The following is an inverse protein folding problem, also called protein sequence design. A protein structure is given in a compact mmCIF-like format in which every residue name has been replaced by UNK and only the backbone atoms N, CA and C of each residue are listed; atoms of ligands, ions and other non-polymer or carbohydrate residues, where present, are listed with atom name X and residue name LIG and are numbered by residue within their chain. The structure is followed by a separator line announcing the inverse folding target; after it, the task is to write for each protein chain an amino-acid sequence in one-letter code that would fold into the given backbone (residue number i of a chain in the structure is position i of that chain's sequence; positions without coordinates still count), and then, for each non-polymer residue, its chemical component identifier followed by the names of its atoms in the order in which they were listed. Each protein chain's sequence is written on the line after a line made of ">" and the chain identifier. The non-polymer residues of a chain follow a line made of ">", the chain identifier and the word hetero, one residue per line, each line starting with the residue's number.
data_IF_021070078281
#
_entry.id   IF_021070078281
#
_cell.length_a   1.000
_cell.length_b   1.000
_cell.length_c   1.000
_cell.angle_alpha   90.00
_cell.angle_beta   90.00
_cell.angle_gamma   90.00
#
_symmetry.space_group_name_H-M   'P 1'
#
loop_
_entity.id
_entity.type
_entity.pdbx_description
1 polymer ?
#
# COMPACT_ATOMS: atom_id res chain seq x y z
N UNK A 1 -8.58 -7.64 -4.61
CA UNK A 1 -7.75 -5.99 -4.78
C UNK A 1 -9.59 -5.46 -4.83
N UNK A 2 -10.44 -6.59 -6.18
CA UNK A 2 -11.50 -5.71 -6.25
C UNK A 2 -12.42 -6.06 -5.47
N UNK A 3 -12.58 -6.76 -4.66
CA UNK A 3 -13.35 -7.47 -3.26
C UNK A 3 -13.30 -6.54 -2.32
N UNK A 4 -12.27 -5.96 -2.26
CA UNK A 4 -11.65 -4.97 -0.71
C UNK A 4 -12.12 -3.39 -1.56
N UNK A 5 -11.94 -3.34 -2.86
CA UNK A 5 -12.47 -1.94 -3.59
C UNK A 5 -13.67 -2.13 -3.07
N UNK A 6 -14.75 -2.75 -3.75
CA UNK A 6 -16.17 -3.07 -3.49
C UNK A 6 -16.45 -2.72 -2.18
N UNK A 7 -16.36 -3.42 -1.27
CA UNK A 7 -16.09 -3.40 0.00
C UNK A 7 -15.91 -1.93 0.53
N UNK A 8 -14.93 -1.35 0.69
CA UNK A 8 -14.41 -0.37 1.13
C UNK A 8 -15.02 1.01 0.47
N UNK A 9 -15.26 0.98 -1.28
CA UNK A 9 -16.09 2.24 -1.35
C UNK A 9 -17.87 2.82 -1.24
N UNK A 10 -18.39 1.28 -0.93
CA UNK A 10 -20.03 0.90 -0.79
C UNK A 10 -20.30 0.67 1.04
N UNK A 11 -18.84 0.38 1.62
CA UNK A 11 -19.05 0.05 3.04
C UNK A 11 -20.12 1.21 3.98
N UNK A 12 -20.04 2.76 3.31
CA UNK A 12 -20.36 3.37 4.11
C UNK A 12 -22.38 3.18 4.16
N UNK A 13 -22.37 2.58 2.66
CA UNK A 13 -23.72 2.46 2.46
C UNK A 13 -24.19 1.35 3.51
N UNK A 14 -23.91 0.82 3.52
CA UNK A 14 -24.11 -0.85 4.79
C UNK A 14 -24.38 -0.39 6.35
N UNK A 15 -23.27 0.92 6.57
CA UNK A 15 -22.63 1.06 7.83
C UNK A 15 -23.83 2.19 7.77
N UNK A 16 -24.61 3.02 7.32
CA UNK A 16 -25.31 3.63 7.35
C UNK A 16 -26.85 3.57 7.33
N UNK A 17 -27.01 2.70 6.23
CA UNK A 17 -28.69 2.09 6.45
C UNK A 17 -29.01 0.77 6.46
N UNK A 18 -28.03 -0.16 7.20
CA UNK A 18 -28.37 -1.35 7.55
C UNK A 18 -27.82 -1.42 9.01
N UNK A 19 -26.99 -0.87 9.64
CA UNK A 19 -26.53 -0.43 10.99
C UNK A 19 -26.75 0.73 11.47
N UNK A 20 -27.54 1.23 11.18
CA UNK A 20 -27.82 2.71 11.55
C UNK A 20 -27.32 3.37 12.36
N UNK A 21 -25.78 3.47 11.86
CA UNK A 21 -25.23 4.63 12.80
C UNK A 21 -24.87 5.89 11.81
N UNK A 22 -24.71 6.81 12.55
CA UNK A 22 -24.73 8.31 12.18
C UNK A 22 -24.20 8.60 11.10
N UNK A 23 -23.90 9.37 9.90
CA UNK A 23 -23.28 9.69 8.61
C UNK A 23 -21.70 10.32 9.32
N UNK A 24 -21.80 10.75 10.62
CA UNK A 24 -20.37 10.83 11.14
C UNK A 24 -19.52 10.11 11.70
N UNK A 25 -20.07 9.28 11.97
CA UNK A 25 -19.94 7.53 12.83
C UNK A 25 -19.38 6.50 11.82
N UNK A 26 -20.09 6.58 10.61
CA UNK A 26 -20.52 5.80 9.61
C UNK A 26 -18.99 6.01 8.65
N UNK A 27 -19.24 7.30 8.18
CA UNK A 27 -17.59 7.96 7.70
C UNK A 27 -16.34 7.58 8.57
N UNK A 28 -16.13 7.55 9.76
CA UNK A 28 -15.17 7.52 10.44
C UNK A 28 -14.70 5.94 10.60
N UNK A 29 -16.19 5.00 10.65
CA UNK A 29 -16.16 3.81 10.61
C UNK A 29 -14.58 3.24 9.10
N UNK A 30 -15.31 3.84 8.04
CA UNK A 30 -14.74 3.32 6.51
C UNK A 30 -13.65 3.57 6.75
N UNK A 31 -13.02 5.36 6.86
CA UNK A 31 -11.94 5.49 6.70
C UNK A 31 -10.74 5.11 7.97
N UNK A 32 -11.36 4.62 9.03
CA UNK A 32 -10.37 3.78 9.87
C UNK A 32 -10.25 2.97 9.18
N UNK A 33 -11.44 1.64 8.86
CA UNK A 33 -11.13 0.33 8.09
C UNK A 33 -10.22 0.76 6.79
N UNK A 34 -10.36 1.71 6.01
CA UNK A 34 -9.69 1.84 5.01
C UNK A 34 -7.86 2.39 5.37
N UNK A 35 -7.88 2.88 6.45
CA UNK A 35 -6.08 3.41 7.23
C UNK A 35 -5.81 1.72 7.63
N UNK A 36 -6.70 1.28 8.20
CA UNK A 36 -6.14 -0.19 9.12
C UNK A 36 -5.71 -0.61 8.39
N UNK A 37 -5.88 -1.08 6.78
CA UNK A 37 -5.97 -1.57 5.66
C UNK A 37 -4.33 -1.45 5.69
N UNK A 38 -4.13 -0.16 5.28
CA UNK A 38 -2.98 -0.03 4.84
C UNK A 38 -1.76 -0.05 5.60
N UNK A 39 -1.98 0.24 7.22
CA UNK A 39 -1.09 0.08 7.91
C UNK A 39 -0.70 -1.54 8.70
N UNK A 40 -1.63 -2.46 8.46
CA UNK A 40 -1.41 -3.30 8.76
C UNK A 40 -0.70 -4.27 7.05
N UNK A 41 -1.02 -3.23 5.65
CA UNK A 41 0.67 -3.73 4.69
C UNK A 41 1.50 -3.21 5.30
N UNK A 42 2.31 -2.82 6.05
CA UNK A 42 2.99 -2.50 6.68
C UNK A 42 3.38 -3.86 7.08
N UNK A 43 2.88 -4.28 8.36
CA UNK A 43 2.60 -5.48 9.00
C UNK A 43 2.90 -6.53 7.89
N UNK A 44 2.52 -6.42 6.80
CA UNK A 44 2.47 -7.96 6.12
C UNK A 44 3.19 -8.11 5.70
N UNK A 45 4.46 -6.88 4.81
CA UNK A 45 5.29 -6.78 4.54
C UNK A 45 6.69 -7.54 5.06
N UNK A 46 6.61 -6.99 6.56
CA UNK A 46 7.44 -6.91 7.58
C UNK A 46 6.96 -8.49 7.57
N UNK A 47 6.28 -9.17 7.66
CA UNK A 47 5.85 -10.58 8.19
C UNK A 47 6.54 -11.17 7.49
N UNK A 48 5.84 -11.19 6.07
CA UNK A 48 6.45 -11.73 5.23
C UNK A 48 7.93 -11.72 4.57
N UNK A 49 8.97 -10.57 4.76
CA UNK A 49 10.06 -10.50 4.82
C UNK A 49 11.11 -11.11 5.64
N UNK A 50 10.42 -11.03 6.53
CA UNK A 50 11.00 -11.44 8.37
C UNK A 50 10.92 -12.75 8.65
N UNK A 51 9.65 -13.58 8.38
CA UNK A 51 9.21 -15.25 9.07
C UNK A 51 8.89 -15.86 8.14
N UNK A 52 7.47 -15.38 7.61
CA UNK A 52 6.78 -16.09 6.71
C UNK A 52 7.13 -16.79 5.28
N UNK A 53 8.01 -15.62 4.63
CA UNK A 53 7.83 -15.65 3.32
C UNK A 53 6.18 -15.00 2.49
N UNK A 54 6.44 -14.54 1.25
CA UNK A 54 5.45 -14.13 0.58
C UNK A 54 4.13 -15.21 0.07
N UNK A 55 4.79 -16.43 -0.19
CA UNK A 55 3.36 -17.25 -0.51
C UNK A 55 2.91 -17.28 1.08
N UNK A 56 3.51 -18.20 2.05
CA UNK A 56 2.49 -18.44 3.07
C UNK A 56 2.14 -16.99 3.50
N UNK A 57 2.56 -15.71 4.05
CA UNK A 57 1.89 -14.77 4.43
C UNK A 57 0.69 -14.87 3.46
N UNK A 58 0.86 -14.44 1.98
CA UNK A 58 -0.75 -14.60 0.95
C UNK A 58 -1.24 -15.66 1.68
N UNK A 59 -0.84 -16.70 1.27
CA UNK A 59 -1.85 -17.71 1.53
C UNK A 59 -2.88 -17.83 3.48
N UNK A 60 -2.09 -17.61 4.03
CA UNK A 60 -2.65 -17.39 5.86
C UNK A 60 -4.11 -16.45 5.72
N UNK A 61 -3.25 -14.92 5.29
CA UNK A 61 -4.40 -13.99 5.33
C UNK A 61 -4.79 -13.71 4.07
N UNK A 62 -4.96 -14.28 3.21
CA UNK A 62 -6.20 -14.58 2.31
C UNK A 62 -7.35 -15.08 3.03
N UNK A 63 -7.07 -16.66 3.85
CA UNK A 63 -7.96 -17.30 4.42
C UNK A 63 -8.63 -16.20 5.48
N UNK A 64 -7.89 -15.08 6.16
CA UNK A 64 -8.13 -14.64 7.11
C UNK A 64 -8.96 -13.78 6.43
N UNK A 65 -8.81 -12.88 5.57
CA UNK A 65 -9.68 -12.50 4.31
C UNK A 65 -10.84 -12.68 4.31
N UNK A 66 -10.82 -14.10 3.21
CA UNK A 66 -11.82 -14.93 3.60
C UNK A 66 -12.88 -14.97 4.39
N UNK A 67 -12.60 -15.10 5.56
CA UNK A 67 -13.47 -15.60 6.61
C UNK A 67 -13.97 -14.15 7.44
N UNK A 68 -13.37 -13.33 6.82
CA UNK A 68 -14.16 -11.62 7.27
C UNK A 68 -15.10 -11.51 6.02
N UNK A 69 -14.97 -11.74 4.65
CA UNK A 69 -16.28 -11.52 3.99
C UNK A 69 -17.08 -12.35 3.86
N UNK A 70 -17.06 -13.84 4.43
CA UNK A 70 -18.08 -14.96 5.07
C UNK A 70 -18.64 -14.10 6.12
N UNK A 71 -18.05 -14.08 7.32
CA UNK A 71 -19.05 -13.29 8.21
C UNK A 71 -19.89 -11.42 7.75
N UNK A 72 -19.24 -10.71 7.12
CA UNK A 72 -19.86 -9.75 6.82
C UNK A 72 -20.94 -10.38 5.87
N UNK A 73 -21.09 -11.27 5.30
CA UNK A 73 -22.31 -11.69 4.22
C UNK A 73 -23.36 -12.60 4.91
N UNK A 74 -23.13 -13.05 5.51
CA UNK A 74 -23.63 -13.61 7.12
C UNK A 74 -24.24 -12.65 7.58
N UNK A 75 -23.69 -12.04 8.24
CA UNK A 75 -23.87 -10.54 8.83
C UNK A 75 -24.97 -9.74 8.21
N UNK A 76 -25.35 -8.88 6.94
CA UNK A 76 -25.39 -9.68 5.92
C UNK A 76 -26.53 -10.14 5.52
N UNK A 77 -26.67 -11.10 5.41
CA UNK A 77 -28.51 -12.25 5.15
C UNK A 77 -29.16 -12.41 6.25
N UNK A 78 -28.71 -12.58 7.29
CA UNK A 78 -29.34 -12.73 8.56
C UNK A 78 -29.96 -11.85 9.45
N UNK A 79 -31.11 -11.25 9.33
CA UNK A 79 -32.14 -10.37 10.27
C UNK A 79 -31.53 -10.65 11.99
N UNK A 80 -31.47 -11.55 12.35
CA UNK A 80 -31.23 -11.32 13.80
C UNK A 80 -29.81 -11.09 14.00
N UNK A 81 -28.72 -10.52 13.33
CA UNK A 81 -27.48 -10.16 13.48
C UNK A 81 -27.60 -8.77 12.89
N UNK A 82 -28.42 -8.00 12.18
CA UNK A 82 -28.61 -6.50 12.03
C UNK A 82 -29.87 -6.08 13.09
N UNK A 83 -29.72 -4.50 12.80
CA UNK A 83 -30.93 -3.99 13.58
C UNK A 83 -32.31 -4.33 12.73
N UNK A 84 -33.52 -3.93 13.25
CA UNK A 84 -34.80 -4.10 12.80
C UNK A 84 -34.72 -2.53 12.32
N UNK A 85 -34.94 -3.29 10.59
CA UNK A 85 -35.04 -2.14 9.18
C UNK A 85 -35.72 -0.69 9.46
N UNK A 86 -35.11 -0.18 9.72
CA UNK A 86 -36.05 1.28 9.66
C UNK A 86 -34.73 2.51 8.60
N UNK A 87 -36.03 3.54 8.51
CA UNK A 87 -35.40 4.59 7.21
C UNK A 87 -34.76 5.80 8.05
N UNK A 88 -33.54 5.48 8.06
CA UNK A 88 -32.43 6.30 8.77
C UNK A 88 -32.94 8.14 8.23
N UNK A 89 -33.43 8.14 7.04
CA UNK A 89 -33.63 9.46 6.19
C UNK A 89 -35.03 10.37 7.33
N UNK A 90 -36.08 9.05 7.75
CA UNK A 90 -36.96 9.63 8.35
C UNK A 90 -37.76 9.44 9.97
N UNK A 91 -36.60 8.84 10.05
CA UNK A 91 -37.03 7.90 11.70
C UNK A 91 -35.79 8.37 12.57
N UNK A 92 -35.59 8.29 13.80
CA UNK A 92 -34.58 7.58 14.81
C UNK A 92 -34.26 6.64 15.03
N UNK A 93 -33.69 5.68 14.08
CA UNK A 93 -33.74 4.32 13.99
C UNK A 93 -32.82 3.91 15.23
N UNK A 94 -32.94 2.70 15.86
CA UNK A 94 -32.02 2.29 16.72
C UNK A 94 -30.45 1.67 16.75
N UNK A 95 -29.21 2.05 16.95
CA UNK A 95 -28.18 2.15 16.09
C UNK A 95 -27.88 0.10 16.63
N UNK A 96 -27.07 -0.54 15.66
CA UNK A 96 -26.33 -1.18 16.07
C UNK A 96 -25.76 -1.56 17.16
N UNK A 97 -26.18 -2.41 18.49
CA UNK A 97 -25.57 -2.43 19.76
C UNK A 97 -25.33 -3.86 20.18
N UNK A 98 -24.37 -4.07 21.24
CA UNK A 98 -23.93 -5.58 21.74
C UNK A 98 -23.37 -6.04 20.43
N UNK A 99 -24.00 -7.22 20.23
CA UNK A 99 -23.20 -8.83 19.66
C UNK A 99 -23.31 -8.31 18.59
N UNK A 100 -24.53 -7.78 17.85
CA UNK A 100 -24.43 -7.18 16.28
C UNK A 100 -23.00 -5.98 16.06
N UNK A 101 -23.00 -5.57 16.37
CA UNK A 101 -22.05 -4.32 16.16
C UNK A 101 -20.78 -5.19 16.40
N UNK A 102 -20.70 -5.83 17.99
CA UNK A 102 -19.05 -6.76 18.08
C UNK A 102 -18.78 -7.81 16.53
N UNK A 103 -19.74 -8.47 16.13
CA UNK A 103 -19.56 -8.95 15.12
C UNK A 103 -19.24 -8.29 13.90
N UNK A 104 -19.91 -7.39 13.23
CA UNK A 104 -19.56 -6.49 12.21
C UNK A 104 -17.93 -5.74 12.39
N UNK A 105 -17.53 -5.56 13.59
CA UNK A 105 -16.58 -4.73 13.52
C UNK A 105 -15.33 -6.33 13.59
N UNK A 106 -15.48 -7.18 14.13
CA UNK A 106 -14.74 -8.63 14.00
C UNK A 106 -14.64 -8.58 12.29
N UNK A 107 -15.87 -8.95 11.73
CA UNK A 107 -15.63 -9.31 10.29
C UNK A 107 -14.64 -8.15 9.55
N UNK A 108 -14.63 -6.77 9.78
CA UNK A 108 -14.48 -5.79 9.18
C UNK A 108 -12.49 -5.55 9.75
N UNK A 109 -12.15 -5.89 10.37
CA UNK A 109 -10.98 -6.40 11.03
C UNK A 109 -10.45 -7.51 10.87
N UNK A 110 -11.35 -8.40 10.35
CA UNK A 110 -10.58 -9.87 9.80
C UNK A 110 -10.43 -8.82 8.14
N UNK A 111 -11.23 -8.57 7.51
CA UNK A 111 -11.07 -8.20 6.43
C UNK A 111 -9.88 -7.02 6.20
N UNK A 112 -9.10 -6.23 6.64
CA UNK A 112 -9.13 -5.65 7.23
C UNK A 112 -7.20 -5.78 7.02
N UNK A 113 -6.94 -6.73 8.41
CA UNK A 113 -6.17 -7.97 8.34
C UNK A 113 -5.65 -8.60 7.31
N UNK A 114 -6.52 -9.29 6.71
CA UNK A 114 -6.61 -10.37 5.54
C UNK A 114 -5.96 -9.02 4.19
N UNK A 115 -6.73 -8.50 3.69
CA UNK A 115 -6.31 -7.80 2.79
C UNK A 115 -4.92 -6.96 3.07
N UNK A 116 -4.79 -6.29 4.28
CA UNK A 116 -3.49 -5.43 4.39
C UNK A 116 -2.14 -6.17 4.45
N UNK A 117 -2.30 -7.38 4.76
CA UNK A 117 -1.06 -8.65 4.71
C UNK A 117 -1.09 -9.18 3.41
N UNK A 118 -2.32 -8.88 2.25
CA UNK A 118 -1.95 -9.68 1.57
C UNK A 118 -1.57 -8.89 -0.16
N UNK A 119 -2.03 -7.69 -0.03
CA UNK A 119 -1.44 -6.66 -1.23
C UNK A 119 -0.46 -6.47 -1.24
N UNK A 120 1.00 -6.23 -0.31
CA UNK A 120 2.15 -6.04 -0.84
C UNK A 120 2.72 -7.11 -1.08
N UNK A 121 2.07 -8.37 -0.90
CA UNK A 121 2.68 -9.57 -1.47
C UNK A 121 2.41 -10.48 -2.39
N UNK A 122 1.15 -10.13 -2.97
CA UNK A 122 1.00 -10.35 -4.32
C UNK A 122 1.90 -9.74 -5.61
N UNK A 123 2.13 -8.66 -5.14
CA UNK A 123 2.76 -8.40 -6.74
C UNK A 123 4.86 -8.54 -6.23
N UNK A 124 5.25 -8.41 -5.33
CA UNK A 124 6.10 -8.75 -5.10
C UNK A 124 6.83 -10.76 -5.49
N UNK A 125 5.57 -11.25 -4.70
CA UNK A 125 5.83 -12.27 -5.21
C UNK A 125 5.72 -12.99 -6.71
N UNK A 126 4.64 -12.23 -7.31
CA UNK A 126 4.95 -12.67 -9.08
C UNK A 126 5.97 -11.91 -9.39
N UNK A 127 6.52 -10.61 -8.67
CA UNK A 127 8.15 -10.17 -9.48
C UNK A 127 8.83 -11.20 -8.97
N UNK A 128 9.24 -11.76 -8.16
CA UNK A 128 10.06 -12.87 -7.88
C UNK A 128 10.14 -13.94 -8.61
N UNK A 129 9.15 -14.31 -9.39
CA UNK A 129 9.16 -15.65 -10.59
C UNK A 129 10.40 -15.12 -11.52
N UNK A 130 10.20 -13.62 -11.33
CA UNK A 130 11.38 -13.30 -13.18
C UNK A 130 12.92 -13.34 -12.21
N UNK A 131 13.36 -14.26 -12.69
CA UNK A 131 14.80 -14.50 -12.10
C UNK A 131 15.81 -13.07 -12.75
N UNK A 132 16.48 -12.28 -12.26
CA UNK A 132 17.03 -11.28 -12.66
C UNK A 132 18.83 -11.29 -13.70
N UNK A 133 18.76 -12.50 -13.94
CA UNK A 133 20.41 -13.27 -14.83
C UNK A 133 20.29 -12.80 -16.05
N UNK A 134 19.38 -12.36 -16.95
CA UNK A 134 19.58 -11.85 -18.42
C UNK A 134 18.71 -11.06 -18.74
N UNK A 135 19.28 -10.19 -19.81
CA UNK A 135 18.78 -9.16 -20.26
C UNK A 135 17.21 -8.95 -21.10
N UNK A 136 17.29 -10.09 -21.13
CA UNK A 136 15.54 -10.62 -21.77
C UNK A 136 14.59 -11.14 -20.45
N UNK A 137 15.51 -11.17 -19.51
CA UNK A 137 13.94 -11.41 -18.32
C UNK A 137 13.61 -10.05 -17.80
N UNK A 138 14.92 -9.17 -18.03
CA UNK A 138 14.55 -7.99 -17.33
C UNK A 138 13.29 -6.92 -18.24
N UNK A 139 12.92 -7.52 -19.54
CA UNK A 139 11.84 -6.79 -20.42
C UNK A 139 10.64 -7.83 -20.12
N UNK A 140 10.69 -9.10 -20.19
CA UNK A 140 9.37 -9.28 -19.34
C UNK A 140 8.78 -9.16 -18.03
N UNK A 141 10.02 -8.62 -17.00
CA UNK A 141 9.84 -8.25 -15.66
C UNK A 141 8.75 -6.57 -15.75
N UNK A 142 9.37 -5.87 -16.48
CA UNK A 142 8.37 -4.95 -17.02
C UNK A 142 6.82 -4.79 -17.40
N UNK A 143 7.16 -5.92 -18.62
CA UNK A 143 5.51 -6.50 -19.16
C UNK A 143 5.17 -6.54 -18.04
N UNK A 144 5.40 -7.57 -17.26
CA UNK A 144 4.70 -7.98 -15.72
C UNK A 144 3.91 -7.05 -15.37
N UNK A 145 4.41 -5.80 -14.39
CA UNK A 145 4.41 -4.47 -13.57
C UNK A 145 3.13 -4.19 -14.41
N UNK A 146 3.66 -3.84 -16.14
CA UNK A 146 2.67 -3.34 -17.28
C UNK A 146 1.07 -3.88 -16.98
N UNK A 147 1.16 -4.75 -17.10
CA UNK A 147 -0.15 -5.85 -17.53
C UNK A 147 -0.49 -5.95 -15.42
N UNK A 148 -0.28 -6.31 -14.35
CA UNK A 148 -0.88 -6.27 -13.20
C UNK A 148 -0.85 -5.28 -13.20
N UNK A 149 -0.74 -3.94 -13.47
CA UNK A 149 -0.97 -2.47 -13.06
C UNK A 149 -2.04 -2.61 -14.19
N UNK A 150 -2.60 -3.18 -15.15
CA UNK A 150 -3.42 -2.73 -16.06
C UNK A 150 -4.61 -3.69 -15.77
N UNK A 151 -4.39 -4.76 -15.60
CA UNK A 151 -6.07 -5.52 -14.49
C UNK A 151 -5.92 -5.44 -13.07
N UNK A 152 -5.01 -4.76 -12.46
CA UNK A 152 -5.42 -3.59 -11.35
C UNK A 152 -6.34 -2.85 -11.59
N UNK A 153 -6.53 -1.71 -12.61
CA UNK A 153 -7.15 -1.17 -13.12
C UNK A 153 -8.44 -1.22 -13.47
N UNK A 154 -8.28 -2.62 -14.21
CA UNK A 154 -9.59 -2.86 -15.01
C UNK A 154 -10.40 -3.57 -13.57
N UNK A 155 -9.83 -4.34 -12.76
CA UNK A 155 -10.20 -4.67 -11.49
C UNK A 155 -11.10 -4.03 -10.30
N UNK A 156 -10.21 -3.21 -10.66
CA UNK A 156 -11.01 -1.43 -9.33
C UNK A 156 -12.64 -1.38 -10.46
N UNK A 157 -12.11 -1.11 -11.40
CA UNK A 157 -13.30 -0.14 -12.46
C UNK A 157 -14.61 -1.42 -12.62
N UNK A 158 -14.29 -2.88 -12.92
CA UNK A 158 -15.40 -3.40 -12.48
C UNK A 158 -15.70 -3.90 -10.99
N UNK A 159 -15.10 -3.70 -10.06
CA UNK A 159 -15.45 -3.55 -8.76
C UNK A 159 -16.74 -1.97 -7.99
N UNK A 160 -16.28 -0.91 -9.01
CA UNK A 160 -17.07 -0.06 -8.30
C UNK A 160 -17.83 0.63 -9.56
N UNK A 161 -17.99 -0.41 -10.72
CA UNK A 161 -19.01 -0.41 -11.53
C UNK A 161 -20.39 -1.53 -11.33
N UNK A 162 -20.13 -2.62 -12.06
CA UNK A 162 -20.73 -3.96 -11.41
C UNK A 162 -20.78 -4.19 -10.69
N UNK A 163 -19.93 -4.36 -9.35
CA UNK A 163 -20.01 -5.02 -7.90
C UNK A 163 -20.62 -3.90 -7.24
N UNK A 164 -20.80 -2.78 -7.73
CA UNK A 164 -21.11 -1.66 -6.49
C UNK A 164 -22.95 -1.98 -6.86
N UNK A 165 -22.82 -1.67 -8.36
CA UNK A 165 -24.40 -2.16 -8.77
C UNK A 165 -24.92 -3.09 -8.24
N UNK A 166 -24.56 -4.29 -8.04
CA UNK A 166 -24.84 -5.31 -7.28
C UNK A 166 -25.33 -5.44 -5.86
N UNK A 167 -24.36 -4.79 -5.65
CA UNK A 167 -24.64 -4.32 -3.99
C UNK A 167 -26.12 -3.46 -4.17
N UNK A 168 -26.04 -1.95 -4.38
CA UNK A 168 -27.40 -1.58 -4.58
C UNK A 168 -29.02 -2.20 -5.12
N UNK A 169 -28.19 -2.80 -5.60
CA UNK A 169 -29.88 -3.30 -6.44
C UNK A 169 -30.35 -4.81 -6.02
N UNK A 170 -29.36 -5.74 -5.49
CA UNK A 170 -29.36 -6.87 -4.95
C UNK A 170 -29.38 -6.90 -3.44
N UNK A 171 -28.82 -6.24 -3.46
CA UNK A 171 -28.39 -6.21 -1.54
C UNK A 171 -26.77 -6.09 -0.95
N UNK A 172 -26.11 -5.77 -0.11
CA UNK A 172 -24.92 -5.78 0.46
C UNK A 172 -24.51 -7.10 1.24
N UNK A 173 -26.01 -8.09 1.50
CA UNK A 173 -25.70 -9.58 1.57
C UNK A 173 -24.89 -10.39 0.52
N UNK A 174 -25.56 -10.38 -0.86
CA UNK A 174 -24.95 -10.51 -2.15
C UNK A 174 -23.74 -9.70 -2.41
N UNK A 175 -23.93 -8.90 -2.35
CA UNK A 175 -22.31 -7.91 -2.62
C UNK A 175 -21.03 -8.42 -1.79
N UNK A 176 -21.37 -9.04 -0.48
CA UNK A 176 -20.28 -9.52 0.10
C UNK A 176 -19.86 -10.94 -0.33
N UNK A 177 -21.37 -11.62 -0.56
CA UNK A 177 -20.98 -12.71 -1.00
C UNK A 177 -20.38 -13.18 -2.23
N UNK A 178 -20.64 -12.54 -3.25
CA UNK A 178 -19.80 -12.26 -4.73
C UNK A 178 -18.15 -11.57 -4.10
N UNK A 179 -17.85 -10.99 -3.13
CA UNK A 179 -16.72 -10.87 -2.58
C UNK A 179 -16.11 -11.82 -2.34
N UNK A 180 -16.55 -12.97 -1.45
CA UNK A 180 -16.12 -13.81 -0.81
C UNK A 180 -15.86 -14.44 -1.84
N UNK A 181 -16.63 -15.06 -2.88
CA UNK A 181 -16.64 -15.85 -3.68
C UNK A 181 -15.30 -15.25 -4.61
N UNK A 182 -14.99 -13.84 -4.93
CA UNK A 182 -13.84 -13.88 -6.22
C UNK A 182 -12.96 -14.07 -4.61
N UNK A 183 -12.76 -13.80 -3.89
CA UNK A 183 -11.26 -14.37 -2.85
C UNK A 183 -10.87 -15.43 -2.62
N UNK A 184 -12.23 -16.74 -2.59
CA UNK A 184 -12.10 -17.87 -2.83
C UNK A 184 -11.61 -18.41 -4.27
N UNK A 185 -11.78 -17.81 -5.14
CA UNK A 185 -11.12 -18.07 -6.76
C UNK A 185 -9.99 -17.49 -6.66
N UNK A 186 -9.62 -16.26 -5.61
CA UNK A 186 -7.99 -16.27 -5.89
C UNK A 186 -7.19 -17.06 -5.12
N UNK A 187 -8.14 -17.67 -3.99
CA UNK A 187 -7.20 -18.32 -2.71
C UNK A 187 -6.97 -19.67 -3.79
N UNK A 188 -8.04 -20.28 -4.59
CA UNK A 188 -7.54 -21.80 -5.35
C UNK A 188 -6.90 -21.24 -6.43
N UNK A 189 -6.65 -20.38 -7.03
CA UNK A 189 -5.99 -20.14 -8.18
C UNK A 189 -4.37 -20.19 -7.65
N UNK A 190 -4.44 -19.17 -6.54
CA UNK A 190 -2.88 -19.34 -5.19
C UNK A 190 -2.41 -20.39 -4.98
N UNK A 191 -3.45 -21.73 -4.65
CA UNK A 191 -3.47 -23.54 -4.44
C UNK A 191 -2.47 -23.87 -5.53
N UNK A 192 -3.33 -23.96 -6.41
CA UNK A 192 -3.11 -24.58 -7.68
C UNK A 192 -1.66 -24.04 -8.23
N UNK A 193 -1.46 -22.81 -7.89
CA UNK A 193 -0.11 -22.58 -8.54
C UNK A 193 1.41 -23.40 -8.03
N UNK A 194 1.20 -23.70 -6.80
CA UNK A 194 2.08 -23.69 -5.32
C UNK A 194 2.97 -24.75 -6.16
N UNK A 195 3.09 -25.97 -7.20
CA UNK A 195 3.99 -26.68 -7.37
C UNK A 195 4.81 -25.71 -8.59
N UNK A 196 4.09 -24.70 -8.98
CA UNK A 196 4.92 -24.37 -10.41
C UNK A 196 5.69 -23.00 -9.59
N UNK A 197 5.41 -22.28 -8.58
CA UNK A 197 6.22 -21.14 -7.82
C UNK A 197 7.34 -21.56 -7.47
N UNK A 198 8.64 -20.52 -7.67
CA UNK A 198 9.85 -20.52 -7.27
C UNK A 198 9.43 -19.31 -5.81
N UNK A 199 9.32 -20.11 -4.65
CA UNK A 199 9.43 -19.24 -3.25
C UNK A 199 11.02 -18.69 -3.12
N UNK A 200 10.84 -17.69 -2.90
CA UNK A 200 12.39 -17.40 -2.30
C UNK A 200 12.51 -17.58 -0.57
N UNK A 201 13.44 -17.68 -0.16
CA UNK A 201 13.15 -17.61 1.76
C UNK A 201 13.40 -16.24 1.97
N UNK A 202 12.56 -15.95 3.43
CA UNK A 202 13.19 -14.87 4.44
C UNK A 202 14.08 -14.05 4.16
N UNK A 203 14.25 -12.85 3.89
CA UNK A 203 15.38 -12.08 3.75
C UNK A 203 16.05 -10.96 5.03
N UNK A 204 14.79 -11.30 6.09
CA UNK A 204 15.39 -10.50 6.51
C UNK A 204 14.30 -9.28 7.18
N UNK A 205 14.60 -8.84 8.06
CA UNK A 205 13.86 -7.52 8.64
C UNK A 205 14.62 -6.59 8.46
N UNK A 206 13.79 -5.38 7.21
CA UNK A 206 14.59 -4.09 7.19
C UNK A 206 14.47 -3.11 7.90
N UNK A 207 13.58 -3.33 9.17
CA UNK A 207 13.77 -2.40 10.36
C UNK A 207 15.06 -2.55 11.26
N UNK A 208 15.56 -3.69 11.45
CA UNK A 208 16.41 -4.23 11.84
C UNK A 208 18.29 -3.76 12.03
N UNK A 209 18.19 -3.36 10.69
CA UNK A 209 19.69 -2.47 10.03
C UNK A 209 19.30 -0.69 10.51
N UNK A 210 17.76 -0.78 10.48
CA UNK A 210 17.58 0.70 10.71
C UNK A 210 17.60 0.94 12.37
N UNK A 211 17.34 0.55 13.24
CA UNK A 211 17.24 0.17 14.60
C UNK A 211 18.73 0.16 14.82
N UNK A 212 19.22 -0.84 14.61
CA UNK A 212 20.75 -0.55 14.50
C UNK A 212 21.71 0.52 14.45
N UNK A 213 21.47 1.63 13.48
CA UNK A 213 22.22 2.80 13.41
C UNK A 213 21.49 3.53 14.13
N UNK A 214 20.34 3.42 14.32
CA UNK A 214 19.87 4.62 15.85
C UNK A 214 20.62 3.87 16.86
N UNK A 215 20.47 3.15 17.30
CA UNK A 215 21.14 2.44 18.65
C UNK A 215 22.64 2.69 18.28
N UNK A 216 23.38 2.51 17.94
CA UNK A 216 25.09 2.59 17.41
C UNK A 216 25.15 4.16 17.59
N UNK A 217 24.42 5.12 16.92
CA UNK A 217 24.75 6.55 16.72
C UNK A 217 24.89 6.84 18.25
N UNK A 218 23.22 6.45 18.95
CA UNK A 218 22.63 7.40 20.03
C UNK A 218 23.97 6.75 20.82
N UNK A 219 24.58 5.62 21.38
CA UNK A 219 25.30 5.10 22.18
C UNK A 219 26.85 6.27 21.75
N UNK A 220 27.35 6.31 20.47
CA UNK A 220 28.07 6.93 20.24
C UNK A 220 27.94 8.25 20.26
N UNK A 221 26.89 9.08 20.75
CA UNK A 221 26.42 10.69 20.62
C UNK A 221 27.36 11.22 21.29
N UNK A 222 28.31 10.77 22.32
CA UNK A 222 29.57 11.87 22.66
C UNK A 222 30.68 11.97 21.94
N UNK A 223 30.84 10.77 21.30
CA UNK A 223 31.99 11.09 20.39
C UNK A 223 31.73 12.19 18.79
N UNK A 224 33.54 12.46 18.67
CA UNK A 224 33.54 13.78 17.67
C UNK A 224 33.32 13.00 16.16
N UNK A 225 31.99 13.76 15.61
CA UNK A 225 31.88 13.53 14.76
C UNK A 225 33.36 13.14 13.51
N UNK A 226 34.04 11.99 12.76
CA UNK A 226 35.07 12.08 12.06
C UNK A 226 35.02 13.39 10.96
N UNK A 227 35.56 13.89 10.77
CA UNK A 227 35.84 14.60 9.56
C UNK A 227 36.64 13.91 8.33
N UNK A 228 37.15 12.35 8.60
CA UNK A 228 37.94 12.04 7.36
C UNK A 228 37.42 10.59 6.90
N UNK A 229 36.95 10.01 5.86
CA UNK A 229 36.15 9.24 5.79
C UNK A 229 36.85 8.05 5.50
N UNK A 230 38.17 7.95 6.28
CA UNK A 230 39.15 6.86 6.34
C UNK A 230 38.91 6.00 7.74
N UNK A 231 38.27 6.73 8.55
CA UNK A 231 38.38 6.16 9.87
C UNK A 231 36.60 5.47 9.77
N UNK A 232 36.03 5.51 9.14
CA UNK A 232 35.06 4.98 9.09
C UNK A 232 34.68 3.08 8.64
N UNK A 233 33.92 2.75 9.71
CA UNK A 233 34.33 0.70 9.50
C UNK A 233 33.25 0.74 8.18
N UNK A 234 34.17 -0.82 7.09
CA UNK A 234 33.42 -1.02 5.76
C UNK A 234 34.33 0.26 5.08
N UNK A 235 35.15 0.91 4.94
CA UNK A 235 35.96 1.29 3.85
C UNK A 235 36.81 0.24 3.89
N UNK A 236 37.46 0.06 2.59
CA UNK A 236 37.99 -1.00 2.21
C UNK A 236 39.75 -1.47 2.41
N UNK A 237 40.00 -0.91 3.86
CA UNK A 237 41.20 -1.07 3.94
C UNK A 237 41.50 -2.19 5.29
N UNK A 238 40.71 -3.25 5.28
CA UNK A 238 40.76 -4.23 6.54
C UNK A 238 40.44 -5.52 5.96
N UNK A 239 40.25 -5.65 4.89
CA UNK A 239 40.24 -7.13 4.31
C UNK A 239 41.92 -7.68 4.06
N UNK A 240 42.13 -8.79 4.77
CA UNK A 240 43.73 -9.40 4.97
C UNK A 240 43.92 -9.75 3.19
N UNK A 241 45.19 -9.32 3.34
CA UNK A 241 45.84 -9.51 2.20
C UNK A 241 45.82 -10.82 0.90
N UNK A 242 44.76 -11.68 0.58
CA UNK A 242 44.94 -12.21 0.30
C UNK A 242 43.94 -13.21 -1.09
N UNK A 243 43.83 -11.69 -1.97
CA UNK A 243 43.36 -12.71 -3.31
C UNK A 243 43.43 -11.18 -3.85
N UNK A 244 44.06 -11.64 -5.56
CA UNK A 244 44.93 -11.14 -6.50
C UNK A 244 44.01 -10.06 -7.30
N UNK A 245 44.06 -8.95 -7.27
CA UNK A 245 43.66 -7.75 -8.22
C UNK A 245 43.05 -8.36 -9.25
N UNK A 246 41.52 -8.67 -9.89
CA UNK A 246 40.85 -7.84 -10.90
C UNK A 246 39.67 -6.91 -10.65
N UNK A 247 40.34 -6.08 -11.69
CA UNK A 247 39.84 -4.65 -11.77
C UNK A 247 38.50 -5.19 -12.83
N UNK A 248 37.23 -4.78 -12.45
CA UNK A 248 36.59 -3.83 -13.00
C UNK A 248 35.05 -3.36 -12.05
N UNK A 249 34.59 -2.01 -12.16
CA UNK A 249 33.30 -1.58 -11.81
C UNK A 249 33.04 -1.61 -10.35
N UNK A 250 33.61 -0.77 -9.63
CA UNK A 250 32.91 -0.86 -7.91
C UNK A 250 32.97 0.83 -7.83
N UNK A 251 31.87 1.87 -8.90
CA UNK A 251 32.17 2.85 -9.30
C UNK A 251 30.46 3.33 -8.26
N UNK A 252 30.08 2.29 -7.86
CA UNK A 252 28.67 2.46 -7.25
C UNK A 252 28.67 1.96 -5.35
N UNK A 253 29.67 2.78 -5.01
CA UNK A 253 29.56 2.68 -3.28
C UNK A 253 28.67 4.15 -3.29
N UNK A 254 27.48 3.89 -2.69
CA UNK A 254 26.86 5.03 -2.39
C UNK A 254 27.21 6.51 -2.42
N UNK A 255 27.64 8.07 -2.99
CA UNK A 255 28.11 8.96 -2.37
C UNK A 255 27.69 9.23 -0.92
N UNK A 256 28.40 9.57 -0.14
CA UNK A 256 28.84 9.87 1.07
C UNK A 256 28.28 11.21 1.16
N UNK A 257 26.57 11.20 1.85
CA UNK A 257 25.79 12.78 2.28
C UNK A 257 26.40 12.97 3.40
N UNK A 258 26.35 14.52 3.45
CA UNK A 258 26.73 15.28 4.55
C UNK A 258 25.02 15.54 5.52
N UNK A 259 24.07 15.17 4.35
CA UNK A 259 23.10 15.51 5.66
C UNK A 259 22.54 14.20 6.66
N UNK A 260 22.06 14.59 7.90
CA UNK A 260 21.87 13.72 8.93
C UNK A 260 23.03 12.85 9.30
N UNK A 261 24.87 14.00 9.31
CA UNK A 261 26.29 13.48 9.96
C UNK A 261 26.15 13.16 11.26
N UNK A 262 24.89 13.25 12.05
CA UNK A 262 25.30 12.49 13.55
C UNK A 262 24.82 10.97 13.25
N UNK A 263 24.65 10.60 12.37
CA UNK A 263 24.34 8.89 12.22
C UNK A 263 25.87 8.64 11.95
N UNK A 264 26.66 9.22 11.41
CA UNK A 264 27.84 8.19 10.67
C UNK A 264 28.75 8.35 12.35
N UNK A 265 28.72 8.58 13.25
CA UNK A 265 28.92 8.57 14.69
C UNK A 265 29.09 6.35 14.73
N UNK A 266 27.57 5.87 14.34
CA UNK A 266 27.36 4.51 14.14
C UNK A 266 28.74 3.89 13.54
N UNK A 267 29.79 4.07 12.77
CA UNK A 267 30.68 4.01 12.21
C UNK A 267 31.94 3.86 12.64
N UNK A 268 32.03 5.16 13.95
CA UNK A 268 33.20 5.03 14.58
C UNK A 268 34.05 3.28 15.31
N UNK A 269 34.82 2.77 14.60
CA UNK A 269 35.69 2.13 15.97
C UNK A 269 36.02 2.40 16.96
N UNK A 270 35.52 1.88 18.54
CA UNK A 270 36.06 2.52 19.64
C UNK A 270 37.05 1.10 19.78
N UNK A 271 38.60 1.81 20.08
CA UNK A 271 39.50 0.90 20.52
C UNK A 271 39.91 0.65 22.37
N UNK A 272 38.34 -0.15 22.32
CA UNK A 272 38.82 -0.69 23.95
C UNK A 272 39.52 -1.75 23.42
N UNK A 273 40.77 -2.25 23.69
CA UNK A 273 41.85 -3.17 23.38
C UNK A 273 41.61 -4.44 23.80
N UNK A 274 40.95 -4.68 23.44
CA UNK A 274 40.09 -6.72 23.75
C UNK A 274 39.78 -6.50 21.70
N UNK A 275 40.03 -7.28 21.48
CA UNK A 275 39.40 -7.97 20.11
C UNK A 275 38.11 -8.47 20.43
N UNK A 276 37.13 -8.16 20.65
CA UNK A 276 35.90 -8.53 20.77
C UNK A 276 35.71 -8.23 19.40
N UNK A 277 34.90 -9.19 18.35
CA UNK A 277 34.08 -8.72 17.30
C UNK A 277 32.59 -8.25 18.20
N UNK A 278 32.70 -6.74 17.61
CA UNK A 278 31.74 -5.63 17.82
C UNK A 278 30.64 -6.23 17.32
N UNK A 279 29.72 -6.02 17.81
CA UNK A 279 27.60 -6.73 17.71
C UNK A 279 27.74 -5.35 16.76
N UNK A 280 26.61 -5.80 16.11
CA UNK A 280 26.06 -4.72 15.11
C UNK A 280 25.12 -4.03 15.27
N UNK A 281 24.55 -4.28 16.70
CA UNK A 281 24.38 -2.64 17.40
C UNK A 281 24.85 -1.86 18.02
N UNK A 282 26.73 -2.03 17.70
CA UNK A 282 27.35 -1.25 19.11
C UNK A 282 28.11 -0.59 17.40
N UNK A 283 28.34 -1.30 16.43
CA UNK A 283 29.16 -1.07 15.31
C UNK A 283 28.26 -1.09 13.62
N UNK A 284 27.98 -0.05 12.83
CA UNK A 284 27.68 -0.17 11.81
C UNK A 284 28.40 0.26 10.49
N UNK A 285 28.14 -0.69 9.46
CA UNK A 285 28.73 0.01 7.82
C UNK A 285 28.09 0.87 7.34
N UNK A 286 29.56 1.92 6.83
CA UNK A 286 29.11 3.22 6.24
C UNK A 286 27.91 3.29 4.87
N UNK A 287 27.79 1.56 4.39
CA UNK A 287 26.87 1.30 3.31
C UNK A 287 25.42 1.38 4.14
N UNK A 288 25.08 0.70 5.65
CA UNK A 288 24.00 0.63 6.02
C UNK A 288 23.67 2.12 6.51
N UNK A 289 24.82 2.66 7.03
CA UNK A 289 24.13 4.17 7.93
C UNK A 289 23.88 5.42 5.91
N UNK A 290 24.42 4.91 5.16
CA UNK A 290 24.04 5.80 4.08
C UNK A 290 22.27 5.52 3.22
N UNK A 291 22.15 4.11 3.68
CA UNK A 291 20.73 3.74 3.17
C UNK A 291 20.05 4.13 4.24
N UNK A 292 19.67 4.64 5.54
CA UNK A 292 19.30 5.04 6.91
C UNK A 292 19.43 6.48 6.44
N UNK A 293 20.03 7.33 5.86
CA UNK A 293 20.31 8.53 5.75
C UNK A 293 19.62 8.83 4.10
N UNK A 294 19.52 8.27 3.30
CA UNK A 294 18.43 7.79 1.90
C UNK A 294 17.03 7.94 2.76
N UNK A 295 16.80 7.13 3.54
CA UNK A 295 15.32 6.40 3.78
C UNK A 295 14.57 8.01 4.57
N UNK A 296 15.47 8.57 5.29
CA UNK A 296 15.41 9.97 6.31
C UNK A 296 15.44 10.98 5.31
N UNK A 297 15.68 10.90 4.61
CA UNK A 297 15.69 12.08 3.19
C UNK A 297 14.31 11.94 2.14
N UNK A 298 14.10 10.75 2.28
CA UNK A 298 12.62 10.49 1.36
C UNK A 298 11.04 11.04 2.77
N UNK A 299 11.49 10.53 4.04
CA UNK A 299 10.30 10.98 4.86
C UNK A 299 9.40 12.34 4.75
N UNK A 300 10.62 13.32 4.44
CA UNK A 300 9.21 14.80 3.71
C UNK A 300 8.67 14.44 2.88
N UNK A 301 9.15 14.14 1.89
CA UNK A 301 8.38 13.64 0.76
C UNK A 301 6.76 13.04 1.09
N UNK A 302 7.32 11.72 1.95
CA UNK A 302 5.89 11.23 1.93
C UNK A 302 5.07 12.16 2.63
N UNK A 303 5.63 12.43 3.89
CA UNK A 303 5.09 13.44 4.44
C UNK A 303 4.09 14.42 3.76
N UNK A 304 4.57 15.14 2.66
CA UNK A 304 3.74 16.03 2.18
C UNK A 304 2.38 15.52 1.04
N UNK A 305 3.05 13.81 0.82
CA UNK A 305 1.52 13.10 0.28
C UNK A 305 0.70 12.27 1.18
N UNK A 306 0.81 12.87 2.36
CA UNK A 306 0.01 12.35 3.47
C UNK A 306 -1.77 13.06 3.27
N UNK A 307 -0.96 14.76 2.55
CA UNK A 307 -2.46 15.40 2.29
C UNK A 307 -3.15 15.41 1.30
N UNK A 308 -2.46 14.49 0.25
CA UNK A 308 -3.36 13.76 -1.01
C UNK A 308 -4.00 12.79 -0.89
N UNK A 309 -3.46 12.03 0.27
CA UNK A 309 -3.73 10.63 0.72
C UNK A 309 -5.35 11.49 1.46
N UNK A 310 -5.63 11.99 2.15
CA UNK A 310 -6.89 12.71 2.88
C UNK A 310 -8.01 12.99 1.65
N UNK A 311 -7.40 13.93 0.66
CA UNK A 311 -8.07 14.52 -0.68
C UNK A 311 -8.83 13.17 -1.44
N UNK A 312 -7.98 12.22 -1.60
CA UNK A 312 -8.53 10.66 -1.84
C UNK A 312 -9.95 10.20 -0.76
N UNK A 313 -9.01 10.15 0.10
CA UNK A 313 -10.59 9.40 1.35
C UNK A 313 -11.80 10.56 1.27
N UNK A 314 -11.69 11.93 0.76
CA UNK A 314 -13.03 12.55 0.47
C UNK A 314 -14.07 12.08 -0.38
N UNK A 315 -13.27 11.85 -1.72
CA UNK A 315 -13.68 11.11 -3.04
C UNK A 315 -14.36 9.76 -2.49
N UNK A 316 -14.26 8.88 -1.37
CA UNK A 316 -14.47 7.48 -1.24
C UNK A 316 -16.05 7.84 -0.36
N UNK A 317 -15.91 8.91 0.59
CA UNK A 317 -17.07 8.96 1.56
C UNK A 317 -18.40 10.14 1.13
N UNK A 318 -17.80 12.03 1.56
CA UNK A 318 -18.78 12.90 1.12
C UNK A 318 -18.48 12.88 -0.69
N UNK A 319 -17.86 12.63 -1.35
CA UNK A 319 -18.03 12.86 -2.84
C UNK A 319 -19.75 11.77 -3.01
N UNK A 320 -19.64 10.23 -3.03
CA UNK A 320 -20.05 9.63 -2.62
C UNK A 320 -22.21 9.57 -2.11
N UNK A 321 -22.11 10.72 -1.01
CA UNK A 321 -23.12 11.24 -0.04
C UNK A 321 -23.56 12.08 -1.25
N UNK A 322 -22.27 13.09 -1.47
CA UNK A 322 -23.06 14.30 -2.33
C UNK A 322 -23.93 13.81 -4.12
N UNK A 323 -22.94 12.97 -4.43
CA UNK A 323 -23.85 11.79 -5.32
C UNK A 323 -24.78 11.42 -5.42
N UNK A 324 -25.34 10.85 -4.10
CA UNK A 324 -26.61 10.50 -3.51
C UNK A 324 -27.80 11.55 -3.61
N UNK A 325 -27.33 12.63 -3.26
CA UNK A 325 -28.25 13.64 -3.46
C UNK A 325 -28.35 14.68 -4.96
N UNK A 326 -27.63 13.89 -6.32
CA UNK A 326 -27.72 14.30 -7.53
C UNK A 326 -28.46 13.79 -8.02
N UNK A 327 -28.81 14.04 -9.30
CA UNK A 327 -29.62 13.14 -10.33
C UNK A 327 -28.81 12.28 -10.47
N UNK A 328 -28.59 10.54 -10.46
CA UNK A 328 -28.09 9.62 -10.72
C UNK A 328 -28.69 9.16 -12.45
N UNK A 329 -29.67 9.65 -12.67
CA UNK A 329 -30.42 9.08 -14.21
C UNK A 329 -29.64 9.11 -15.35
N UNK A 330 -29.09 7.84 -16.44
CA UNK A 330 -28.17 8.38 -17.03
C UNK A 330 -29.51 8.09 -18.54
N UNK A 331 -30.63 6.87 -18.60
CA UNK A 331 -30.77 6.77 -19.51
C UNK A 331 -31.92 6.13 -18.76
N UNK A 332 -33.04 6.12 -19.63
CA UNK A 332 -34.65 5.53 -19.56
C UNK A 332 -34.66 4.12 -18.71
N UNK A 333 -34.71 4.45 -17.17
CA UNK A 333 -34.79 3.70 -15.98
C UNK A 333 -33.23 3.04 -15.44
N UNK A 334 -32.34 3.91 -15.87
CA UNK A 334 -31.25 3.23 -15.77
C UNK A 334 -30.54 3.96 -14.44
N UNK A 335 -29.83 4.06 -13.15
CA UNK A 335 -29.47 4.87 -12.01
C UNK A 335 -28.33 4.10 -11.59
N UNK A 336 -27.24 5.14 -11.90
CA UNK A 336 -26.07 4.77 -11.58
C UNK A 336 -25.91 4.76 -9.89
N UNK A 337 -25.13 3.99 -9.12
CA UNK A 337 -25.00 4.13 -7.76
C UNK A 337 -24.13 5.10 -7.72
N UNK A 338 -24.23 5.92 -6.47
CA UNK A 338 -23.48 7.16 -6.32
C UNK A 338 -22.00 6.88 -5.74
N UNK A 339 -21.71 5.29 -5.78
CA UNK A 339 -20.79 5.12 -5.45
C UNK A 339 -19.67 4.49 -6.47
N UNK A 340 -20.20 4.46 -7.43
CA UNK A 340 -19.34 4.41 -9.06
C UNK A 340 -19.07 5.26 -9.35
N UNK A 341 -19.44 6.45 -8.50
CA UNK A 341 -18.20 7.89 -9.10
C UNK A 341 -17.13 7.77 -8.90
N UNK A 342 -16.55 6.59 -7.59
CA UNK A 342 -15.03 6.19 -8.14
C UNK A 342 -14.63 5.69 -8.80
N UNK A 343 -15.34 4.92 -10.02
CA UNK A 343 -15.06 4.51 -11.43
C UNK A 343 -13.90 5.56 -12.13
N UNK A 344 -14.52 6.52 -12.28
CA UNK A 344 -13.96 8.02 -13.33
C UNK A 344 -12.52 7.97 -12.68
N UNK A 345 -11.81 7.76 -12.06
CA UNK A 345 -10.53 7.92 -11.15
C UNK A 345 -9.78 6.86 -12.57
N UNK A 346 -10.38 6.13 -12.50
CA UNK A 346 -10.16 4.73 -12.86
C UNK A 346 -10.15 4.64 -14.84
N UNK A 347 -11.05 4.92 -15.08
CA UNK A 347 -11.52 4.76 -16.46
C UNK A 347 -9.96 6.60 -17.14
N UNK A 348 -10.07 7.44 -16.49
CA UNK A 348 -8.99 8.48 -16.71
C UNK A 348 -7.59 7.88 -16.49
N UNK A 349 -7.32 6.98 -15.37
CA UNK A 349 -5.91 6.45 -15.02
C UNK A 349 -5.35 5.28 -16.62
N UNK A 350 -6.49 4.80 -17.27
CA UNK A 350 -6.67 3.46 -18.17
C UNK A 350 -6.23 4.57 -19.41
N UNK A 351 -7.11 5.77 -20.11
CA UNK A 351 -6.34 6.11 -20.80
C UNK A 351 -5.04 7.21 -20.58
N UNK A 352 -5.24 8.42 -19.80
CA UNK A 352 -4.37 9.13 -19.47
C UNK A 352 -2.63 8.67 -19.45
N UNK A 353 -2.85 7.33 -18.66
CA UNK A 353 -1.02 6.69 -18.26
C UNK A 353 -0.74 6.30 -19.96
N UNK A 354 -1.40 5.36 -20.66
CA UNK A 354 -1.02 5.03 -21.95
C UNK A 354 -0.97 6.68 -22.78
N UNK A 355 -1.57 7.68 -22.85
CA UNK A 355 -1.09 8.68 -23.53
C UNK A 355 0.02 9.17 -23.04
N UNK A 356 0.47 9.47 -21.48
CA UNK A 356 1.26 9.97 -20.83
C UNK A 356 2.56 9.09 -21.18
N UNK A 357 2.67 8.31 -21.50
CA UNK A 357 4.00 7.45 -21.93
C UNK A 357 4.25 7.24 -23.43
N UNK A 358 3.07 7.93 -24.05
CA UNK A 358 3.16 7.45 -25.52
C UNK A 358 3.67 8.87 -26.52
N UNK A 359 3.10 9.82 -25.92
CA UNK A 359 2.58 11.63 -26.47
C UNK A 359 3.76 11.99 -25.73
N UNK A 360 3.41 12.26 -24.07
CA UNK A 360 3.79 13.23 -23.28
C UNK A 360 5.33 13.28 -23.12
N UNK A 361 5.84 11.73 -22.62
CA UNK A 361 7.60 11.52 -21.99
C UNK A 361 8.39 11.63 -23.64
N UNK A 362 7.95 11.01 -24.81
CA UNK A 362 8.66 11.41 -25.43
C UNK A 362 8.95 12.67 -25.79
N UNK A 363 7.67 13.65 -26.13
CA UNK A 363 7.63 15.33 -26.70
C UNK A 363 9.07 15.75 -25.07
N UNK A 364 8.09 15.52 -23.63
CA UNK A 364 9.06 16.00 -23.10
C UNK A 364 10.66 15.91 -22.55
N UNK A 365 10.79 14.56 -23.09
CA UNK A 365 11.80 14.05 -23.52
C UNK A 365 13.32 15.18 -24.70
N UNK A 366 12.68 15.22 -25.38
CA UNK A 366 13.55 16.04 -26.48
C UNK A 366 13.20 17.32 -25.98
N UNK A 367 12.66 17.86 -24.84
CA UNK A 367 12.67 19.43 -24.55
C UNK A 367 13.66 19.29 -22.98
N UNK A 368 13.44 18.48 -22.06
CA UNK A 368 14.26 17.85 -20.95
C UNK A 368 15.76 17.61 -21.07
N UNK A 369 15.77 16.41 -22.01
CA UNK A 369 17.07 15.52 -22.54
C UNK A 369 16.98 14.53 -21.02
N UNK A 370 16.29 14.42 -20.42
CA UNK A 370 15.85 12.69 -18.92
C UNK A 370 15.10 12.27 -19.50
N UNK A 371 16.01 10.97 -19.35
CA UNK A 371 14.69 9.65 -19.74
C UNK A 371 13.39 9.48 -19.54
N UNK A 372 13.34 9.90 -18.36
CA UNK A 372 11.73 10.40 -17.67
C UNK A 372 10.79 11.01 -17.99
N UNK A 373 11.43 11.89 -19.51
CA UNK A 373 10.44 13.45 -19.43
C UNK A 373 10.84 14.62 -18.32
N UNK A 374 10.20 14.24 -17.49
CA UNK A 374 10.15 15.13 -16.27
C UNK A 374 10.98 14.42 -15.13
N UNK A 375 10.96 14.90 -13.82
CA UNK A 375 11.77 13.99 -12.82
C UNK A 375 10.30 13.93 -11.97
N UNK A 376 10.64 12.48 -11.44
CA UNK A 376 9.51 12.20 -10.29
C UNK A 376 9.15 13.75 -9.39
N UNK A 377 9.99 14.06 -8.33
CA UNK A 377 9.90 15.21 -7.71
C UNK A 377 8.31 16.09 -8.57
N UNK A 378 8.64 16.71 -9.71
CA UNK A 378 8.03 17.43 -10.49
C UNK A 378 6.98 17.09 -10.68
N UNK A 379 6.69 15.58 -10.72
CA UNK A 379 5.03 14.89 -11.35
C UNK A 379 4.68 14.85 -9.87
N UNK A 380 5.34 14.59 -8.70
CA UNK A 380 4.62 14.76 -7.40
C UNK A 380 3.88 15.87 -7.35
N UNK A 381 4.62 16.93 -7.34
CA UNK A 381 4.73 18.40 -6.83
C UNK A 381 3.45 19.41 -8.03
N UNK A 382 3.38 18.98 -9.21
CA UNK A 382 2.26 19.33 -10.30
C UNK A 382 0.90 18.47 -10.16
N UNK A 383 1.30 16.92 -8.97
CA UNK A 383 -0.16 16.37 -8.90
C UNK A 383 -0.99 16.89 -7.45
N UNK A 384 -0.03 17.22 -6.77
CA UNK A 384 -0.89 18.24 -5.02
C UNK A 384 -1.48 19.54 -5.65
N UNK A 385 -0.52 20.10 -6.50
CA UNK A 385 -1.27 21.55 -6.69
C UNK A 385 -2.51 20.97 -7.57
N UNK A 386 -2.43 20.35 -8.48
CA UNK A 386 -3.91 20.37 -9.17
C UNK A 386 -4.99 19.08 -8.31
N UNK A 387 -4.56 18.46 -7.38
CA UNK A 387 -5.35 18.01 -5.91
C UNK A 387 -5.96 19.19 -5.34
N UNK A 388 -5.47 19.84 -4.77
CA UNK A 388 -5.52 21.41 -3.76
C UNK A 388 -6.62 22.32 -4.64
N UNK A 389 -6.44 22.57 -6.03
CA UNK A 389 -7.13 23.38 -7.18
C UNK A 389 -8.60 22.49 -6.97
N UNK A 390 -8.60 20.80 -7.20
CA UNK A 390 -9.44 20.60 -7.54
C UNK A 390 -10.41 20.32 -5.95
N UNK A 391 -9.53 20.53 -4.79
CA UNK A 391 -10.86 20.44 -3.77
C UNK A 391 -11.71 21.78 -3.45
N UNK A 392 -10.62 22.95 -3.74
CA UNK A 392 -11.60 24.78 -4.00
C UNK A 392 -12.28 24.35 -4.70
N UNK A 393 -12.85 23.99 -5.83
CA UNK A 393 -13.72 23.64 -7.19
C UNK A 393 -14.96 23.58 -6.29
N UNK A 394 -14.53 22.43 -5.50
CA UNK A 394 -15.68 20.71 -5.14
C UNK A 394 -16.17 22.21 -4.01
N UNK A 395 -15.24 22.36 -2.80
CA UNK A 395 -15.96 23.01 -1.75
C UNK A 395 -16.66 24.34 -2.09
N UNK A 396 -16.85 25.08 -3.45
CA UNK A 396 -17.90 26.22 -4.12
C UNK A 396 -18.75 25.51 -4.80
N UNK A 397 -19.05 24.29 -4.58
CA UNK A 397 -20.34 24.10 -4.98
C UNK A 397 -21.26 23.23 -4.22
#
# INVERSE_FOLDING_TARGET
>A
MMAIAAVGNNLITYVFNDMHFPLSKSANIVTNFIGTVFLLSLLGGFLSDSYLGSFWTMLIFGFVELSGFILLSVQAHLPQLRPAQCKMIFENCPEAKGYKALIFFIALYLVALGSGCLKPNIISHGADQFIKEDSKQSKKLSTYFNVAYFAFCMGELIALTLLVWVQTHAGMDVGFGVSAAAMAVGLISLISGTALYKNKPSRGSIFTPIAQVFVAAISKRKQICPSNIEMLYGNKNNVPNHLPATSTNVNNLLHHTEKFRFLDKACIRIEDGTERTESPWRLCTVAQVEQVKVILSVIPIFACTIIFNTILAQLQTFSVQQGSAMNTNIAKGFHIPPASLQAIPYIILIFVIPLYETLFVPLARRFTGKVSGISPLQRVGTGLFIATFSMVCAAHN
#
